data_IF_257673533974
#
_entry.id   IF_257673533974
#
_cell.length_a   1.000
_cell.length_b   1.000
_cell.length_c   1.000
_cell.angle_alpha   90.00
_cell.angle_beta   90.00
_cell.angle_gamma   90.00
#
_symmetry.space_group_name_H-M   'P 1'
#
loop_
_entity.id
_entity.type
_entity.pdbx_description
1 polymer ?
#
# COMPACT_ATOMS: atom_id res chain seq x y z
N UNK A 1 -22.56 10.20 20.42
CA UNK A 1 -23.39 9.67 20.16
C UNK A 1 -22.96 8.31 19.21
N UNK A 2 -21.88 7.70 19.61
CA UNK A 2 -21.80 7.19 18.57
C UNK A 2 -22.83 6.12 18.31
N UNK A 3 -23.29 6.38 17.56
CA UNK A 3 -24.17 5.14 16.39
C UNK A 3 -24.03 4.15 16.32
N UNK A 4 -23.85 3.14 16.24
CA UNK A 4 -23.50 2.25 15.59
C UNK A 4 -24.13 2.03 14.16
N UNK A 5 -23.28 1.30 13.34
CA UNK A 5 -23.90 1.28 11.64
C UNK A 5 -24.95 0.43 11.65
N UNK A 6 -26.00 0.21 10.53
CA UNK A 6 -27.33 -0.63 10.82
C UNK A 6 -26.41 -1.59 9.92
N UNK A 7 -26.78 -2.98 10.32
CA UNK A 7 -26.34 -4.35 10.17
C UNK A 7 -26.70 -4.56 9.10
N UNK A 8 -25.99 -5.15 7.98
CA UNK A 8 -26.70 -5.10 6.49
C UNK A 8 -27.79 -6.32 6.49
N UNK A 9 -27.98 -7.50 7.03
CA UNK A 9 -28.80 -7.95 7.92
C UNK A 9 -30.52 -7.26 8.29
N UNK A 10 -30.26 -6.54 8.57
CA UNK A 10 -31.22 -5.93 9.64
C UNK A 10 -31.73 -4.74 8.76
N UNK A 11 -30.86 -4.24 7.87
CA UNK A 11 -31.75 -3.13 6.45
C UNK A 11 -32.22 -4.08 5.46
N UNK A 12 -32.21 -5.24 5.26
CA UNK A 12 -32.50 -6.68 4.38
C UNK A 12 -33.70 -6.96 4.67
N UNK A 13 -33.67 -7.05 5.83
CA UNK A 13 -35.12 -7.37 6.96
C UNK A 13 -36.32 -6.12 6.72
N UNK A 14 -35.78 -4.80 6.87
CA UNK A 14 -36.84 -3.95 6.70
C UNK A 14 -37.25 -3.28 5.01
N UNK A 15 -36.30 -4.20 4.17
CA UNK A 15 -36.64 -3.89 2.45
C UNK A 15 -37.48 -4.89 2.19
N UNK A 16 -37.58 -5.99 3.41
CA UNK A 16 -38.46 -7.78 2.64
C UNK A 16 -39.95 -7.03 3.36
N UNK A 17 -39.99 -6.25 4.53
CA UNK A 17 -41.06 -6.05 4.78
C UNK A 17 -41.72 -7.41 5.97
N UNK A 18 -43.36 -7.67 5.42
CA UNK A 18 -43.64 -8.80 5.67
C UNK A 18 -43.73 -9.75 4.62
N UNK A 19 -43.08 -9.69 3.53
CA UNK A 19 -42.38 -11.16 3.01
C UNK A 19 -42.02 -12.47 3.47
N UNK A 20 -42.55 -13.79 3.07
CA UNK A 20 -42.28 -14.44 3.67
C UNK A 20 -40.57 -15.25 2.99
N UNK A 21 -39.62 -15.44 3.44
CA UNK A 21 -38.51 -16.09 3.39
C UNK A 21 -38.43 -16.57 2.23
N UNK A 22 -39.08 -17.72 1.80
CA UNK A 22 -39.12 -18.32 0.55
C UNK A 22 -39.51 -17.46 -0.80
N UNK A 23 -40.43 -16.88 -0.39
CA UNK A 23 -41.05 -16.05 -1.42
C UNK A 23 -39.55 -14.62 -2.11
N UNK A 24 -39.27 -14.23 -0.70
CA UNK A 24 -38.49 -13.20 -1.26
C UNK A 24 -36.89 -13.68 -2.05
N UNK A 25 -36.23 -14.74 -0.71
CA UNK A 25 -35.11 -15.30 -1.95
C UNK A 25 -35.58 -15.85 -2.85
N UNK A 26 -37.05 -16.56 -3.13
CA UNK A 26 -37.12 -16.91 -5.22
C UNK A 26 -37.25 -15.97 -6.01
N UNK A 27 -37.62 -14.55 -5.49
CA UNK A 27 -37.92 -13.21 -6.35
C UNK A 27 -35.96 -12.21 -6.52
N UNK A 28 -35.34 -12.82 -5.24
CA UNK A 28 -33.84 -12.39 -5.55
C UNK A 28 -33.35 -13.34 -6.00
N UNK A 29 -33.87 -14.48 -6.73
CA UNK A 29 -32.89 -15.55 -7.24
C UNK A 29 -31.50 -16.40 -6.25
N UNK A 30 -31.91 -16.28 -5.02
CA UNK A 30 -30.78 -16.97 -3.49
C UNK A 30 -31.39 -17.98 -3.22
N UNK A 31 -30.78 -18.78 -2.42
CA UNK A 31 -30.98 -19.60 -1.50
C UNK A 31 -31.66 -19.58 -0.11
N UNK A 32 -33.05 -19.71 0.15
CA UNK A 32 -34.04 -19.41 1.41
C UNK A 32 -32.72 -19.53 2.75
N UNK A 33 -32.48 -20.54 2.76
CA UNK A 33 -31.25 -20.86 3.88
C UNK A 33 -29.69 -19.34 3.82
N UNK A 34 -29.61 -19.32 2.25
CA UNK A 34 -28.70 -17.55 2.10
C UNK A 34 -29.46 -16.73 2.82
N UNK A 35 -30.91 -16.47 2.42
CA UNK A 35 -31.32 -15.33 2.88
C UNK A 35 -31.25 -15.08 4.28
N UNK A 36 -31.76 -16.51 5.01
CA UNK A 36 -31.89 -16.35 6.43
C UNK A 36 -30.46 -16.26 6.96
N UNK A 37 -29.30 -16.35 6.64
CA UNK A 37 -27.47 -16.23 6.72
C UNK A 37 -27.58 -14.99 6.97
N UNK A 38 -28.21 -13.99 5.91
CA UNK A 38 -27.97 -12.39 5.76
C UNK A 38 -28.22 -11.70 6.73
N UNK A 39 -30.02 -11.99 7.22
CA UNK A 39 -30.63 -11.87 8.12
C UNK A 39 -29.92 -11.86 9.49
N UNK A 40 -29.43 -12.82 9.62
CA UNK A 40 -29.17 -13.42 10.92
C UNK A 40 -27.49 -13.06 11.45
N UNK A 41 -26.90 -12.60 9.90
CA UNK A 41 -25.71 -11.89 10.13
C UNK A 41 -24.42 -12.83 10.29
N UNK A 42 -24.56 -13.81 9.91
CA UNK A 42 -23.68 -15.13 9.98
C UNK A 42 -22.86 -15.12 8.07
N UNK A 43 -23.71 -14.44 7.09
CA UNK A 43 -23.50 -14.66 5.62
C UNK A 43 -23.24 -12.70 5.19
N UNK A 44 -22.11 -12.72 4.56
CA UNK A 44 -21.80 -11.25 4.12
C UNK A 44 -22.93 -11.10 2.85
N UNK A 45 -22.53 -9.62 2.33
CA UNK A 45 -23.18 -9.37 1.14
C UNK A 45 -22.10 -9.30 -0.04
N UNK A 46 -22.21 -9.97 -0.89
CA UNK A 46 -21.10 -9.95 -2.23
C UNK A 46 -21.17 -9.28 -3.30
N UNK A 47 -20.79 -8.37 -4.26
CA UNK A 47 -20.63 -7.92 -5.30
C UNK A 47 -22.16 -8.19 -6.55
N UNK A 48 -22.39 -10.15 -6.43
CA UNK A 48 -23.04 -10.79 -7.19
C UNK A 48 -24.20 -10.58 -6.51
N UNK A 49 -24.21 -10.81 -5.04
CA UNK A 49 -25.61 -10.28 -4.43
C UNK A 49 -25.93 -8.92 -4.28
N UNK A 50 -25.07 -7.99 -4.23
CA UNK A 50 -25.54 -6.89 -3.99
C UNK A 50 -26.13 -6.16 -5.49
N UNK A 51 -25.34 -7.10 -6.39
CA UNK A 51 -26.61 -6.63 -8.05
C UNK A 51 -27.59 -7.15 -7.72
N UNK A 52 -28.24 -8.21 -7.18
CA UNK A 52 -29.40 -8.97 -7.20
C UNK A 52 -30.29 -8.13 -6.28
N UNK A 53 -29.56 -7.67 -5.17
CA UNK A 53 -30.74 -7.00 -4.43
C UNK A 53 -31.03 -5.55 -4.92
N UNK A 54 -30.01 -4.93 -5.54
CA UNK A 54 -30.05 -3.56 -6.13
C UNK A 54 -31.08 -3.94 -7.50
N UNK A 55 -31.30 -4.94 -8.22
CA UNK A 55 -32.29 -5.12 -9.35
C UNK A 55 -33.79 -5.72 -8.26
N UNK A 56 -33.72 -6.05 -7.48
CA UNK A 56 -35.09 -7.12 -6.58
C UNK A 56 -35.92 -5.54 -5.94
N UNK A 57 -35.04 -4.76 -5.15
CA UNK A 57 -35.49 -3.29 -4.84
C UNK A 57 -35.42 -2.58 -5.49
N UNK A 58 -35.34 -1.63 -6.73
CA UNK A 58 -34.97 -0.72 -7.22
C UNK A 58 -34.03 0.08 -6.49
N UNK A 59 -32.64 -0.49 -6.30
CA UNK A 59 -31.78 0.41 -5.23
C UNK A 59 -30.24 0.32 -5.98
N UNK A 60 -29.64 0.86 -5.34
CA UNK A 60 -27.86 0.74 -6.41
C UNK A 60 -27.08 -0.41 -5.81
N UNK A 61 -26.31 -0.97 -6.68
CA UNK A 61 -25.41 -2.51 -5.95
C UNK A 61 -24.57 -1.68 -4.97
N UNK A 62 -24.07 -0.01 -5.04
CA UNK A 62 -23.07 0.59 -4.10
C UNK A 62 -23.40 0.44 -3.00
N UNK A 63 -25.01 1.01 -2.64
CA UNK A 63 -25.91 0.95 -1.57
C UNK A 63 -25.69 0.18 -0.69
N UNK A 64 -25.82 -1.20 -1.25
CA UNK A 64 -25.37 -2.46 -0.30
C UNK A 64 -24.19 -3.04 0.27
N UNK A 65 -23.17 -2.52 -1.01
CA UNK A 65 -21.59 -2.77 -0.73
C UNK A 65 -20.91 -1.87 0.74
N UNK A 66 -21.25 -0.74 0.63
CA UNK A 66 -21.23 0.16 0.89
C UNK A 66 -21.72 0.00 3.14
N UNK A 67 -23.10 -0.71 2.99
CA UNK A 67 -23.77 -1.23 4.13
C UNK A 67 -22.58 -2.10 4.72
N UNK A 68 -22.30 -3.44 3.65
CA UNK A 68 -21.50 -4.31 4.16
C UNK A 68 -19.93 -3.78 4.42
N UNK A 69 -19.29 -2.65 4.07
CA UNK A 69 -18.16 -2.16 4.18
C UNK A 69 -18.52 -1.12 5.60
N UNK A 70 -19.08 -0.66 6.10
CA UNK A 70 -19.34 0.46 7.26
C UNK A 70 -19.51 -0.73 8.42
N UNK A 71 -20.40 -2.07 8.30
CA UNK A 71 -20.69 -2.70 8.74
C UNK A 71 -19.68 -3.32 9.52
N UNK A 72 -18.18 -3.80 8.48
CA UNK A 72 -17.17 -4.97 8.77
C UNK A 72 -16.52 -3.64 9.35
N UNK A 73 -15.94 -2.37 8.82
CA UNK A 73 -15.55 -1.73 9.29
C UNK A 73 -15.52 -1.30 10.97
N UNK A 74 -16.99 -0.80 11.51
CA UNK A 74 -17.32 -0.99 12.94
C UNK A 74 -17.04 -1.92 13.51
N UNK A 75 -17.33 -3.25 13.08
CA UNK A 75 -16.37 -4.87 14.34
C UNK A 75 -15.78 -4.99 13.90
N UNK A 76 -14.50 -4.02 13.52
CA UNK A 76 -13.19 -4.16 12.94
C UNK A 76 -12.66 -3.04 13.85
N UNK A 77 -13.08 -2.20 14.17
CA UNK A 77 -12.49 -1.05 15.04
C UNK A 77 -13.39 -1.15 16.22
N UNK A 78 -14.28 -1.44 16.32
CA UNK A 78 -15.12 -1.65 17.91
C UNK A 78 -14.17 -2.77 18.76
N UNK A 79 -14.23 -2.44 19.92
CA UNK A 79 -12.89 -2.06 20.61
C UNK A 79 -12.12 -3.51 20.75
N UNK A 80 -11.71 -3.95 19.99
CA UNK A 80 -10.23 -4.65 20.42
C UNK A 80 -8.99 -3.84 20.34
N UNK A 81 -8.49 -4.09 21.33
CA UNK A 81 -7.25 -3.22 21.71
C UNK A 81 -5.80 -3.06 20.98
N UNK A 82 -5.89 -2.79 19.47
CA UNK A 82 -4.55 -2.56 18.99
C UNK A 82 -4.41 -0.85 19.13
N UNK A 83 -3.74 -0.39 19.72
CA UNK A 83 -2.99 0.50 20.24
C UNK A 83 -1.96 1.45 19.26
N UNK A 84 -1.25 0.14 17.90
CA UNK A 84 -0.33 -0.06 16.71
C UNK A 84 -0.46 1.42 16.23
N UNK A 85 -2.14 1.74 16.13
CA UNK A 85 -2.42 3.34 15.10
C UNK A 85 -2.20 4.28 16.24
N UNK A 86 -1.65 4.39 17.28
CA UNK A 86 -1.79 5.42 17.96
C UNK A 86 -0.24 6.28 17.56
N UNK A 87 0.41 5.55 17.33
CA UNK A 87 2.01 5.94 16.86
C UNK A 87 2.46 6.59 15.79
N UNK A 88 0.86 6.72 14.24
CA UNK A 88 1.04 7.14 13.32
C UNK A 88 0.56 8.55 13.58
N UNK A 89 0.02 8.54 14.39
CA UNK A 89 -0.85 10.09 14.37
C UNK A 89 0.07 11.06 14.63
N UNK A 90 0.29 12.09 13.31
CA UNK A 90 1.33 13.42 13.56
C UNK A 90 2.70 12.84 12.82
N UNK A 91 2.97 11.62 12.22
CA UNK A 91 4.69 11.18 11.65
C UNK A 91 3.85 11.53 10.13
N UNK A 92 2.71 11.94 9.36
CA UNK A 92 3.08 12.33 8.20
C UNK A 92 2.08 13.83 8.60
N UNK A 93 2.89 14.31 7.80
CA UNK A 93 2.05 15.79 7.85
C UNK A 93 2.23 16.35 6.38
N UNK A 94 0.63 16.38 5.46
CA UNK A 94 0.44 16.67 4.39
C UNK A 94 1.14 18.43 4.01
N UNK A 95 1.78 18.73 2.96
CA UNK A 95 2.14 19.91 3.20
C UNK A 95 1.69 20.82 2.72
N UNK A 96 0.95 22.12 2.98
CA UNK A 96 0.09 23.00 2.70
C UNK A 96 -0.18 23.18 1.29
N UNK A 97 -1.51 23.13 0.35
CA UNK A 97 -1.45 23.15 -0.54
C UNK A 97 -1.71 21.89 -1.75
N UNK A 98 -1.59 20.73 -0.73
CA UNK A 98 -1.88 19.67 -1.76
C UNK A 98 -3.16 19.21 -1.41
N UNK A 99 -4.20 19.65 -2.25
CA UNK A 99 -6.05 19.23 -2.29
C UNK A 99 -5.94 17.98 -2.91
N UNK A 100 -5.57 16.88 -2.93
CA UNK A 100 -5.90 15.89 -3.89
C UNK A 100 -7.27 15.15 -3.69
N UNK A 101 -7.91 15.53 -4.96
CA UNK A 101 -9.27 14.91 -5.45
C UNK A 101 -9.03 13.61 -5.92
N UNK A 102 -10.09 12.30 -5.34
CA UNK A 102 -9.92 11.34 -6.49
C UNK A 102 -10.09 11.52 -7.62
N UNK A 103 -11.06 12.45 -8.42
CA UNK A 103 -11.33 12.49 -9.59
C UNK A 103 -9.94 12.70 -10.04
N UNK A 104 -9.26 13.80 -9.48
CA UNK A 104 -7.36 14.43 -9.98
C UNK A 104 -6.99 12.99 -10.36
N UNK A 105 -6.99 12.06 -9.02
CA UNK A 105 -6.41 11.03 -9.21
C UNK A 105 -6.81 9.80 -10.47
N UNK A 106 -7.64 9.89 -11.10
CA UNK A 106 -8.58 8.98 -12.30
C UNK A 106 -7.62 9.76 -13.39
N UNK A 107 -7.25 10.78 -13.33
CA UNK A 107 -6.83 11.89 -14.79
C UNK A 107 -5.57 10.83 -14.61
N UNK A 108 -4.59 9.85 -15.41
CA UNK A 108 -3.48 9.78 -15.79
C UNK A 108 -2.78 10.97 -15.66
N UNK A 109 -1.26 11.17 -15.02
CA UNK A 109 -0.55 12.55 -15.39
C UNK A 109 -0.93 13.01 -16.95
N UNK A 110 -1.27 14.40 -17.02
CA UNK A 110 -1.75 14.79 -17.92
C UNK A 110 0.19 13.95 -19.26
N UNK A 111 -0.49 14.13 -20.64
CA UNK A 111 0.19 13.65 -21.28
C UNK A 111 1.28 14.14 -22.09
N UNK A 112 1.31 15.73 -21.64
CA UNK A 112 1.83 16.33 -22.07
C UNK A 112 3.60 16.63 -21.11
N UNK A 113 3.72 15.96 -19.92
CA UNK A 113 4.32 15.80 -18.85
C UNK A 113 5.43 15.13 -19.59
N UNK A 114 5.29 14.19 -20.55
CA UNK A 114 6.52 13.80 -21.36
C UNK A 114 7.71 14.36 -21.41
N UNK A 115 7.46 15.58 -21.77
CA UNK A 115 8.73 16.44 -21.35
C UNK A 115 9.39 17.01 -20.38
N UNK A 116 8.39 17.37 -19.38
CA UNK A 116 9.06 17.48 -17.80
C UNK A 116 9.58 16.17 -17.30
N UNK A 117 9.18 15.36 -17.80
CA UNK A 117 10.49 14.19 -17.31
C UNK A 117 11.71 14.29 -18.03
N UNK A 118 11.88 14.39 -18.84
CA UNK A 118 12.83 14.50 -19.72
C UNK A 118 13.55 15.86 -18.98
N UNK A 119 12.91 17.17 -18.30
CA UNK A 119 13.87 17.99 -17.62
C UNK A 119 14.00 17.82 -15.87
N UNK A 120 13.37 16.86 -15.29
CA UNK A 120 13.35 15.79 -13.97
C UNK A 120 15.13 15.65 -14.11
N UNK A 121 15.28 16.16 -13.05
CA UNK A 121 16.86 16.06 -12.58
C UNK A 121 16.69 14.74 -12.15
N UNK A 122 17.52 13.47 -12.71
CA UNK A 122 17.39 12.23 -12.38
C UNK A 122 17.44 11.59 -10.74
N UNK A 123 16.62 10.87 -10.50
CA UNK A 123 16.85 10.73 -8.82
C UNK A 123 17.33 9.64 -8.86
N UNK A 124 18.72 10.16 -8.38
CA UNK A 124 19.97 8.74 -8.07
C UNK A 124 21.17 8.83 -9.72
N UNK A 125 21.46 8.11 -9.46
CA UNK A 125 23.03 8.41 -10.77
C UNK A 125 22.05 7.06 -11.78
N UNK A 126 22.10 7.29 -12.96
CA UNK A 126 21.43 6.70 -14.31
C UNK A 126 21.65 5.21 -13.69
N UNK A 127 20.90 4.61 -14.35
CA UNK A 127 20.86 2.99 -14.16
C UNK A 127 21.49 2.44 -15.42
N UNK A 128 22.49 2.00 -15.05
CA UNK A 128 23.06 1.28 -16.22
C UNK A 128 24.33 2.50 -16.94
N UNK A 129 24.30 3.66 -16.27
CA UNK A 129 25.67 4.27 -16.37
C UNK A 129 27.28 3.49 -15.84
N UNK A 130 28.17 3.65 -16.56
CA UNK A 130 29.92 2.94 -15.78
C UNK A 130 30.02 3.27 -14.34
N UNK A 131 29.45 4.52 -13.76
CA UNK A 131 29.24 4.74 -13.06
C UNK A 131 28.46 4.12 -11.64
N UNK A 132 27.15 4.09 -12.08
CA UNK A 132 26.06 2.96 -11.71
C UNK A 132 27.15 1.62 -11.68
N UNK A 133 27.36 0.80 -12.58
CA UNK A 133 28.13 -0.51 -12.94
C UNK A 133 29.35 -0.38 -11.72
N UNK A 134 29.97 0.37 -11.38
CA UNK A 134 31.22 0.51 -10.63
C UNK A 134 30.80 0.45 -9.07
N UNK A 135 29.94 1.13 -8.93
CA UNK A 135 28.92 1.13 -7.64
C UNK A 135 28.22 -0.14 -7.10
N UNK A 136 27.95 -0.84 -7.66
CA UNK A 136 27.04 -2.43 -7.72
C UNK A 136 28.16 -3.27 -7.77
N UNK A 137 28.80 -2.97 -8.27
CA UNK A 137 30.61 -4.50 -8.00
C UNK A 137 31.00 -3.39 -6.93
N UNK A 138 31.38 -2.47 -6.41
CA UNK A 138 31.55 -2.38 -5.18
C UNK A 138 30.93 -3.43 -4.00
N UNK A 139 29.41 -2.74 -4.06
CA UNK A 139 28.65 -3.52 -2.91
C UNK A 139 28.88 -5.12 -3.02
N UNK A 140 28.89 -5.69 -4.27
CA UNK A 140 28.73 -6.74 -4.45
C UNK A 140 30.09 -7.56 -4.32
N UNK A 141 31.33 -6.92 -4.28
CA UNK A 141 32.50 -7.09 -3.54
C UNK A 141 32.47 -7.00 -1.98
N UNK A 142 32.26 -5.90 -1.58
CA UNK A 142 32.06 -5.28 -0.17
C UNK A 142 31.29 -6.42 0.59
N UNK A 143 30.21 -7.20 0.16
CA UNK A 143 29.29 -8.23 0.40
C UNK A 143 30.26 -9.63 0.58
N UNK A 144 30.70 -9.87 -0.48
CA UNK A 144 31.41 -11.27 -0.79
C UNK A 144 32.79 -10.98 0.36
N UNK A 145 33.45 -9.99 0.82
CA UNK A 145 34.88 -9.68 1.43
C UNK A 145 34.23 -9.82 3.26
N UNK A 146 32.91 -9.11 3.31
CA UNK A 146 32.87 -9.07 4.73
C UNK A 146 31.52 -9.85 5.09
N UNK A 147 31.09 -11.09 4.38
CA UNK A 147 30.20 -12.35 4.42
C UNK A 147 28.67 -11.62 5.01
N UNK A 148 28.53 -10.53 5.18
CA UNK A 148 27.15 -10.25 5.18
C UNK A 148 26.57 -8.28 4.95
N UNK A 149 25.63 -8.00 4.34
CA UNK A 149 25.43 -6.93 3.89
C UNK A 149 25.12 -5.75 4.62
N UNK A 150 24.96 -6.17 5.80
CA UNK A 150 24.49 -4.46 6.63
C UNK A 150 26.33 -4.19 7.27
N UNK A 151 27.10 -5.18 7.23
CA UNK A 151 28.29 -4.87 7.56
C UNK A 151 28.65 -4.14 6.55
N UNK A 152 29.13 -4.74 5.21
CA UNK A 152 29.06 -4.18 4.26
C UNK A 152 28.57 -2.79 3.72
N UNK A 153 27.15 -2.49 4.09
CA UNK A 153 27.22 -0.98 3.92
C UNK A 153 27.51 -0.45 4.99
N UNK A 154 27.78 -0.50 5.85
CA UNK A 154 28.35 0.13 7.20
C UNK A 154 29.83 0.61 7.26
N UNK A 155 30.49 -0.63 6.97
CA UNK A 155 32.19 -0.44 6.25
C UNK A 155 31.82 0.87 4.75
N UNK A 156 31.12 0.64 4.19
CA UNK A 156 31.30 1.57 2.65
C UNK A 156 30.79 3.04 3.02
N UNK A 157 29.96 2.91 4.02
CA UNK A 157 29.53 4.28 4.47
C UNK A 157 30.67 5.13 5.64
N UNK A 158 31.31 4.71 6.35
CA UNK A 158 32.45 4.78 6.99
C UNK A 158 33.17 5.22 6.87
N UNK A 159 34.10 6.82 7.28
CA UNK A 159 34.96 7.71 6.81
C UNK A 159 35.97 6.68 7.50
N UNK A 160 37.25 6.62 6.18
CA UNK A 160 38.20 6.23 6.64
C UNK A 160 39.54 7.10 6.42
N UNK A 161 40.38 6.49 7.49
CA UNK A 161 41.62 7.66 6.90
C UNK A 161 42.39 7.24 6.47
N UNK A 162 42.63 6.14 5.72
CA UNK A 162 43.28 5.60 4.36
C UNK A 162 42.33 6.21 2.87
N UNK A 163 41.27 6.62 3.15
CA UNK A 163 40.73 7.37 2.28
C UNK A 163 40.82 8.73 2.20
N UNK A 164 41.42 9.55 2.78
CA UNK A 164 41.47 10.77 3.00
C UNK A 164 40.20 11.25 4.40
N UNK A 165 40.04 10.67 4.96
CA UNK A 165 38.73 10.89 5.58
C UNK A 165 37.10 10.60 5.21
N UNK A 166 37.22 10.57 3.79
CA UNK A 166 36.25 10.25 3.07
C UNK A 166 35.74 8.63 3.60
N UNK A 167 34.55 8.56 3.24
CA UNK A 167 33.68 7.01 3.07
C UNK A 167 34.02 6.30 1.34
N UNK A 168 34.57 5.05 1.83
CA UNK A 168 34.51 4.32 0.56
C UNK A 168 33.68 4.49 -0.51
N UNK A 169 32.55 4.86 -0.42
CA UNK A 169 31.11 4.45 -1.41
C UNK A 169 31.79 5.90 -1.88
N UNK A 170 32.29 7.18 -1.80
CA UNK A 170 32.22 8.60 -1.82
C UNK A 170 33.53 8.73 -3.07
N UNK A 171 34.54 7.63 -2.19
CA UNK A 171 35.83 7.64 -2.82
C UNK A 171 36.00 6.99 -3.99
N UNK A 172 34.83 5.58 -4.42
CA UNK A 172 34.29 5.11 -5.47
C UNK A 172 33.82 5.81 -6.65
N UNK A 173 33.34 6.89 -6.24
CA UNK A 173 32.23 7.67 -7.46
C UNK A 173 33.56 8.18 -8.97
N UNK A 174 35.14 7.67 -9.01
CA UNK A 174 35.70 7.78 -9.76
C UNK A 174 36.72 6.65 -10.20
N UNK A 175 36.79 6.44 -11.25
CA UNK A 175 37.25 5.45 -11.63
C UNK A 175 38.76 4.88 -10.66
N UNK A 176 39.42 6.29 -10.49
CA UNK A 176 40.83 6.03 -9.32
C UNK A 176 40.40 5.60 -7.86
N UNK A 177 39.41 6.25 -8.02
CA UNK A 177 38.87 6.26 -6.38
C UNK A 177 38.57 4.38 -6.10
N UNK A 178 37.42 4.31 -6.88
CA UNK A 178 37.12 2.68 -6.98
C UNK A 178 38.59 1.68 -6.75
N UNK A 179 39.53 1.91 -7.52
CA UNK A 179 40.59 1.14 -7.51
C UNK A 179 41.24 1.07 -6.17
N UNK A 180 40.98 2.30 -5.58
CA UNK A 180 42.19 2.27 -4.44
C UNK A 180 41.11 1.70 -3.08
N UNK A 181 39.53 1.69 -3.32
CA UNK A 181 38.85 1.07 -2.31
C UNK A 181 38.94 -0.46 -2.16
N UNK A 182 38.84 -0.67 -3.99
CA UNK A 182 39.16 -2.35 -4.23
C UNK A 182 40.27 -2.70 -3.60
N UNK A 183 41.42 -1.83 -3.25
CA UNK A 183 42.43 -2.66 -2.73
C UNK A 183 42.27 -2.55 -1.66
N UNK A 184 41.71 -1.21 -0.75
CA UNK A 184 41.62 -1.47 0.35
C UNK A 184 41.09 -2.80 1.01
N UNK A 185 39.38 -2.94 0.52
CA UNK A 185 39.01 -4.58 0.50
C UNK A 185 39.46 -5.42 0.86
N UNK A 186 40.55 -6.15 -0.38
CA UNK A 186 40.86 -7.18 -0.41
C UNK A 186 42.12 -7.11 1.00
N UNK A 187 42.68 -5.89 1.51
CA UNK A 187 43.58 -5.69 2.83
C UNK A 187 42.85 -6.37 4.12
N UNK A 188 41.45 -6.03 4.32
CA UNK A 188 40.67 -6.60 5.16
C UNK A 188 40.10 -7.60 5.40
N UNK A 189 40.72 -8.76 4.59
CA UNK A 189 40.59 -10.41 4.73
C UNK A 189 42.00 -10.65 5.80
#
# INVERSE_FOLDING_TARGET
MTSDPPKPGAVLAQYLGGMSLADAAAKIGIGQEHLSNLITGTANIDTSLATKLARAFGTSAELWLDLQAAFEAWLRLAPARDKSGLELKGMFKVSPGIEVSSAQMRQGPPVDDMADWDRMAPVGREFGSPDYERLAELDNLACKTLGDLLKARRWLDTPHDKLDGLAPEKVAETPEGFARVKALLRKVQ
#
